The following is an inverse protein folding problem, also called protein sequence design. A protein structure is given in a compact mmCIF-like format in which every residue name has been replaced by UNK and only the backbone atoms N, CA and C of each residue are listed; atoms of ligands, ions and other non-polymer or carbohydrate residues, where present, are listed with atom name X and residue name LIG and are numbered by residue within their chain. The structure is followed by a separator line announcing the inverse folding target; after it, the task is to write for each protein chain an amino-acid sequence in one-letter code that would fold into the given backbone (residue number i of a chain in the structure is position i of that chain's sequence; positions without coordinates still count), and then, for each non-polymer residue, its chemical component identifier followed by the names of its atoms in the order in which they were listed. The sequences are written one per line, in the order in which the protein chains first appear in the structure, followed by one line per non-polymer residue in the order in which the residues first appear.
data_IF_490353085854
#
_entry.id   IF_490353085854
#
_cell.length_a   1.000
_cell.length_b   1.000
_cell.length_c   1.000
_cell.angle_alpha   90.00
_cell.angle_beta   90.00
_cell.angle_gamma   90.00
#
_symmetry.space_group_name_H-M   'P 1'
#
loop_
_entity.id
_entity.type
_entity.pdbx_description
1 polymer ?
#
# COMPACT_ATOMS: atom_id res chain seq x y z
N UNK A 1 39.82 17.03 54.66
CA UNK A 1 40.16 18.71 54.66
C UNK A 1 38.98 18.57 53.40
N UNK A 2 38.44 19.98 53.94
CA UNK A 2 37.18 20.53 53.75
C UNK A 2 36.23 19.79 53.22
N UNK A 3 35.36 19.60 54.86
CA UNK A 3 33.97 20.73 55.15
C UNK A 3 33.05 21.31 54.14
N UNK A 4 31.89 21.04 54.60
CA UNK A 4 30.79 21.70 54.85
C UNK A 4 29.35 21.46 54.84
N UNK A 5 28.19 21.17 55.51
CA UNK A 5 27.47 21.49 56.13
C UNK A 5 26.16 21.95 55.15
N UNK A 6 25.03 21.68 55.77
CA UNK A 6 24.05 21.69 57.26
C UNK A 6 22.95 21.02 56.98
N UNK A 7 22.48 20.52 57.87
CA UNK A 7 21.22 20.54 58.74
C UNK A 7 20.02 21.40 57.98
N UNK A 8 18.95 20.88 58.69
CA UNK A 8 17.58 21.58 58.58
C UNK A 8 16.36 20.53 58.52
N UNK A 9 15.82 20.02 59.56
CA UNK A 9 14.55 19.57 60.12
C UNK A 9 13.73 20.76 60.60
N UNK A 10 12.66 21.44 60.18
CA UNK A 10 11.59 22.19 60.88
C UNK A 10 10.30 21.80 59.88
N UNK A 11 9.00 22.01 61.13
CA UNK A 11 7.67 21.44 60.44
C UNK A 11 7.07 23.26 60.36
N UNK A 12 5.87 22.80 60.80
CA UNK A 12 4.45 24.00 59.78
C UNK A 12 4.34 25.19 61.09
N UNK A 13 3.82 26.22 60.26
CA UNK A 13 2.80 27.20 61.07
C UNK A 13 2.21 27.65 60.07
N UNK A 14 0.64 27.70 59.62
CA UNK A 14 -0.50 28.60 59.85
C UNK A 14 -0.72 29.96 59.17
N UNK A 15 -1.40 29.79 58.32
CA UNK A 15 -2.62 31.36 58.72
C UNK A 15 -2.61 32.16 57.02
N UNK A 16 -3.94 32.49 57.03
CA UNK A 16 -5.07 32.24 56.85
C UNK A 16 -6.21 33.52 56.47
N UNK A 17 -7.37 33.14 55.49
CA UNK A 17 -8.34 33.81 55.23
C UNK A 17 -7.95 34.81 54.47
N UNK A 18 -8.84 35.22 53.00
CA UNK A 18 -10.54 35.49 53.22
C UNK A 18 -11.35 36.00 52.09
N UNK A 19 -12.17 35.45 52.12
CA UNK A 19 -13.44 36.37 51.15
C UNK A 19 -13.54 36.61 49.65
N UNK A 20 -14.30 36.34 48.94
CA UNK A 20 -15.68 36.16 48.78
C UNK A 20 -15.99 38.03 47.94
N UNK A 21 -16.94 37.94 46.87
CA UNK A 21 -18.13 38.83 46.87
C UNK A 21 -18.02 40.27 45.89
N UNK A 22 -18.02 40.30 44.77
CA UNK A 22 -19.53 41.17 44.52
C UNK A 22 -19.31 42.42 44.06
N UNK A 23 -20.29 43.14 42.69
CA UNK A 23 -20.76 44.05 42.02
C UNK A 23 -19.87 45.37 41.85
N UNK A 24 -20.09 45.79 40.68
CA UNK A 24 -21.02 46.54 40.16
C UNK A 24 -20.91 47.85 39.99
N UNK A 25 -21.02 48.60 39.00
CA UNK A 25 -21.35 50.12 39.12
C UNK A 25 -20.29 51.38 38.95
N UNK A 26 -19.95 51.75 38.07
CA UNK A 26 -20.72 52.94 37.04
C UNK A 26 -20.68 54.09 37.48
N UNK A 27 -20.90 55.03 36.12
CA UNK A 27 -21.10 56.22 35.92
C UNK A 27 -21.11 56.78 34.29
N UNK A 28 -21.42 56.98 33.61
CA UNK A 28 -22.27 57.92 33.18
C UNK A 28 -21.41 58.82 31.92
N UNK A 29 -21.72 59.34 31.02
CA UNK A 29 -22.44 60.70 30.58
C UNK A 29 -22.32 60.52 29.03
N UNK A 30 -23.55 61.24 27.91
CA UNK A 30 -24.60 61.60 28.07
C UNK A 30 -25.46 61.47 27.24
N UNK A 31 -26.59 62.15 27.01
CA UNK A 31 -27.44 62.62 25.97
C UNK A 31 -27.66 62.33 24.44
N UNK A 32 -28.79 61.82 23.84
CA UNK A 32 -29.74 62.39 22.69
C UNK A 32 -29.50 62.34 21.33
N UNK A 33 -30.56 61.61 20.85
CA UNK A 33 -31.39 62.54 19.83
C UNK A 33 -30.31 62.55 18.09
N UNK A 34 -30.99 61.47 17.42
CA UNK A 34 -31.23 61.85 16.19
C UNK A 34 -31.37 60.43 15.49
N UNK A 35 -32.84 60.08 14.92
CA UNK A 35 -32.82 59.24 13.63
C UNK A 35 -32.05 59.65 12.11
N UNK A 36 -31.51 59.24 11.47
CA UNK A 36 -32.10 59.20 10.25
C UNK A 36 -31.99 57.71 9.71
N UNK A 37 -33.32 57.04 8.78
CA UNK A 37 -33.21 56.59 7.27
C UNK A 37 -32.47 55.50 6.90
N UNK A 38 -33.28 54.28 6.81
CA UNK A 38 -32.69 53.20 5.50
C UNK A 38 -32.56 54.08 3.99
N UNK A 39 -31.12 53.54 3.50
CA UNK A 39 -30.52 54.18 2.16
C UNK A 39 -29.80 53.50 1.41
N UNK A 40 -29.89 52.42 0.29
CA UNK A 40 -29.75 52.46 -0.59
C UNK A 40 -27.78 51.84 -1.01
N UNK A 41 -27.54 50.77 -0.44
CA UNK A 41 -26.45 49.79 -1.09
C UNK A 41 -26.37 48.34 -1.24
N UNK A 42 -27.21 47.93 -2.45
CA UNK A 42 -26.98 46.22 -2.76
C UNK A 42 -26.48 46.17 -3.88
N UNK A 43 -25.63 47.37 -4.18
CA UNK A 43 -24.82 46.71 -5.08
C UNK A 43 -23.24 46.19 -4.37
N UNK A 44 -22.92 46.18 -3.43
CA UNK A 44 -21.58 45.93 -2.98
C UNK A 44 -21.84 44.53 -2.60
N UNK A 45 -23.37 43.56 -2.02
CA UNK A 45 -23.01 42.78 -1.53
C UNK A 45 -23.87 41.74 -2.61
N UNK A 46 -24.03 42.21 -3.68
CA UNK A 46 -24.19 41.70 -5.13
C UNK A 46 -22.90 41.08 -5.83
N UNK A 47 -21.45 42.38 -5.76
CA UNK A 47 -20.24 42.00 -5.86
C UNK A 47 -19.75 41.05 -5.17
N UNK A 48 -19.61 41.16 -4.05
CA UNK A 48 -19.22 39.53 -2.97
C UNK A 48 -19.98 38.58 -3.11
N UNK A 49 -20.81 38.72 -3.19
CA UNK A 49 -22.04 37.26 -3.61
C UNK A 49 -21.48 36.77 -4.84
N UNK A 50 -21.16 37.55 -5.94
CA UNK A 50 -20.70 36.93 -7.44
C UNK A 50 -19.53 36.38 -7.14
N UNK A 51 -18.35 37.24 -6.49
CA UNK A 51 -16.61 36.84 -6.37
C UNK A 51 -16.95 35.85 -5.66
N UNK A 52 -17.75 35.22 -4.66
CA UNK A 52 -17.86 33.67 -3.72
C UNK A 52 -18.69 32.84 -4.63
N UNK A 53 -19.43 33.01 -5.46
CA UNK A 53 -20.05 31.86 -6.10
C UNK A 53 -19.26 32.29 -7.58
N UNK A 54 -17.96 32.62 -8.12
CA UNK A 54 -17.03 32.31 -8.94
C UNK A 54 -16.06 31.92 -8.29
N UNK A 55 -15.70 32.16 -6.96
CA UNK A 55 -14.57 30.77 -6.41
C UNK A 55 -15.31 29.86 -6.08
N UNK A 56 -16.35 29.20 -6.07
CA UNK A 56 -17.05 27.74 -5.15
C UNK A 56 -17.09 27.03 -6.78
N UNK A 57 -16.68 28.09 -8.37
CA UNK A 57 -17.58 27.34 -9.24
C UNK A 57 -15.83 26.65 -9.86
N UNK A 58 -14.79 27.50 -9.21
CA UNK A 58 -13.34 26.70 -10.01
C UNK A 58 -13.33 25.14 -8.53
N UNK A 59 -13.32 25.59 -7.33
CA UNK A 59 -13.58 24.56 -6.62
C UNK A 59 -14.34 23.28 -7.31
N UNK A 60 -15.17 23.23 -8.00
CA UNK A 60 -16.01 22.46 -8.45
C UNK A 60 -15.60 21.65 -9.85
N UNK A 61 -14.39 21.94 -10.29
CA UNK A 61 -14.37 21.76 -11.70
C UNK A 61 -12.47 20.71 -11.84
N UNK A 62 -12.59 20.58 -10.45
CA UNK A 62 -11.25 19.62 -10.20
C UNK A 62 -11.69 18.46 -9.37
N UNK A 63 -12.83 17.86 -9.76
CA UNK A 63 -13.58 16.42 -9.24
C UNK A 63 -14.26 15.92 -9.84
N UNK A 64 -13.86 14.88 -10.42
CA UNK A 64 -14.01 13.53 -10.70
C UNK A 64 -13.74 12.91 -11.89
N UNK A 65 -13.21 11.52 -12.16
CA UNK A 65 -13.70 10.70 -11.43
C UNK A 65 -11.97 9.13 -11.98
N UNK A 66 -12.53 8.15 -11.01
CA UNK A 66 -12.64 6.64 -11.14
C UNK A 66 -12.92 5.90 -9.77
N UNK A 67 -13.58 4.80 -10.27
CA UNK A 67 -14.45 4.24 -9.64
C UNK A 67 -13.83 3.28 -8.63
N UNK A 68 -14.57 2.47 -7.81
CA UNK A 68 -13.56 1.23 -6.94
C UNK A 68 -14.20 0.08 -7.78
N UNK A 69 -13.95 -0.99 -7.18
CA UNK A 69 -14.96 -1.75 -6.57
C UNK A 69 -14.43 -2.49 -4.82
N UNK A 70 -15.18 -3.08 -4.42
CA UNK A 70 -15.22 -3.72 -3.17
C UNK A 70 -14.25 -5.26 -2.95
N UNK A 71 -13.87 -5.05 -1.53
CA UNK A 71 -14.02 -6.59 -0.87
C UNK A 71 -12.99 -6.59 0.45
N UNK A 72 -13.82 -7.10 1.60
CA UNK A 72 -12.65 -7.51 2.51
C UNK A 72 -12.05 -6.98 3.92
N UNK A 73 -12.57 -7.30 5.08
CA UNK A 73 -11.96 -6.91 6.17
C UNK A 73 -10.72 -6.84 7.03
N UNK A 74 -9.80 -5.99 7.48
CA UNK A 74 -8.85 -6.78 8.46
C UNK A 74 -9.04 -5.65 9.42
N UNK A 75 -9.51 -6.28 10.20
CA UNK A 75 -8.81 -5.75 11.87
C UNK A 75 -7.66 -5.52 12.37
N UNK A 76 -7.92 -4.22 12.99
CA UNK A 76 -6.61 -3.43 13.57
C UNK A 76 -6.47 -3.48 14.96
N UNK A 77 -6.05 -4.62 15.53
CA UNK A 77 -5.71 -4.66 17.16
C UNK A 77 -4.92 -4.05 17.26
N UNK A 78 -5.12 -3.75 18.61
CA UNK A 78 -4.01 -2.34 19.42
C UNK A 78 -3.11 -2.12 19.47
N UNK A 79 -2.58 -0.79 19.71
CA UNK A 79 -1.57 -0.20 20.81
C UNK A 79 -0.37 -1.55 21.32
N UNK A 80 1.48 -0.89 21.37
CA UNK A 80 1.92 -1.77 22.52
C UNK A 80 2.44 -0.26 23.26
N UNK A 81 2.55 -0.68 24.27
CA UNK A 81 3.33 -0.61 25.45
C UNK A 81 3.28 -1.61 26.68
N UNK A 82 4.54 -1.56 27.69
CA UNK A 82 5.83 -1.16 27.46
C UNK A 82 7.04 -2.29 27.61
N UNK A 83 8.52 -2.07 27.25
CA UNK A 83 9.36 -2.99 27.55
C UNK A 83 9.33 -3.07 29.08
N UNK A 84 9.45 -4.36 29.87
CA UNK A 84 10.01 -4.59 31.09
C UNK A 84 10.59 -5.85 30.97
N UNK A 85 11.61 -5.65 32.34
CA UNK A 85 12.75 -7.25 32.71
C UNK A 85 13.05 -7.71 31.54
N UNK A 86 14.88 -7.06 31.63
CA UNK A 86 16.15 -7.66 31.82
C UNK A 86 16.55 -7.92 33.20
N UNK A 87 16.37 -9.25 33.80
CA UNK A 87 16.67 -9.06 34.49
C UNK A 87 18.01 -10.90 34.95
N UNK A 88 18.79 -10.67 35.34
CA UNK A 88 19.93 -11.99 35.97
C UNK A 88 20.45 -12.64 34.92
N UNK A 89 21.75 -12.46 34.69
CA UNK A 89 22.53 -13.25 34.32
C UNK A 89 22.56 -14.49 35.76
N UNK A 90 22.66 -15.90 35.39
CA UNK A 90 22.99 -16.38 36.63
C UNK A 90 23.34 -17.97 36.06
N UNK A 91 24.32 -18.17 36.20
CA UNK A 91 24.81 -19.51 36.32
C UNK A 91 24.40 -21.02 36.57
N UNK A 92 24.28 -22.39 35.78
CA UNK A 92 24.76 -23.21 36.63
C UNK A 92 25.40 -23.80 35.46
N UNK A 93 26.97 -24.22 35.93
CA UNK A 93 27.82 -25.42 35.98
C UNK A 93 26.92 -26.43 36.01
N UNK A 94 27.02 -27.41 35.12
CA UNK A 94 26.77 -29.36 35.53
C UNK A 94 27.51 -29.87 34.87
N UNK A 95 28.93 -30.41 35.52
CA UNK A 95 28.91 -31.63 35.43
C UNK A 95 29.45 -32.94 34.02
N UNK A 96 29.98 -32.59 33.43
CA UNK A 96 31.06 -33.23 32.42
C UNK A 96 30.94 -34.05 33.44
N UNK A 97 31.25 -35.64 33.35
CA UNK A 97 31.28 -36.62 33.90
C UNK A 97 31.32 -37.66 32.73
N UNK A 98 32.35 -38.82 31.97
CA UNK A 98 32.37 -39.87 31.41
C UNK A 98 33.83 -39.60 30.81
N UNK A 99 35.19 -40.21 31.31
CA UNK A 99 35.11 -41.31 31.16
C UNK A 99 35.89 -42.08 29.84
N UNK A 100 36.89 -42.15 29.76
CA UNK A 100 38.12 -42.06 28.86
C UNK A 100 37.57 -44.05 27.96
N UNK A 101 38.48 -43.89 26.95
CA UNK A 101 38.77 -45.03 26.07
C UNK A 101 40.00 -44.99 25.05
N UNK A 102 40.96 -45.15 25.37
CA UNK A 102 41.84 -45.29 24.08
C UNK A 102 41.60 -46.49 22.71
N UNK A 103 42.12 -46.16 21.54
CA UNK A 103 41.79 -46.62 20.50
C UNK A 103 42.22 -46.35 19.74
N UNK A 104 43.43 -46.14 19.13
CA UNK A 104 44.72 -46.60 17.91
C UNK A 104 44.29 -45.61 16.92
N UNK A 105 44.79 -44.96 16.19
CA UNK A 105 45.59 -44.46 15.05
C UNK A 105 44.45 -45.12 14.02
N UNK A 106 44.38 -44.87 12.71
CA UNK A 106 44.48 -44.89 11.22
C UNK A 106 44.51 -43.53 10.81
N UNK A 107 45.41 -42.98 10.14
CA UNK A 107 45.55 -41.87 9.00
C UNK A 107 45.92 -41.46 7.80
N UNK A 108 45.15 -41.67 6.88
CA UNK A 108 45.13 -41.49 5.66
C UNK A 108 44.72 -40.37 4.92
N UNK A 109 45.47 -39.09 4.28
CA UNK A 109 45.11 -38.70 3.08
C UNK A 109 43.84 -37.75 3.12
N UNK A 110 44.19 -36.55 3.30
CA UNK A 110 43.39 -35.05 2.75
C UNK A 110 43.47 -35.48 1.36
N UNK A 111 42.37 -35.02 0.74
CA UNK A 111 42.62 -34.61 -0.64
C UNK A 111 40.77 -34.11 -0.87
N UNK A 112 40.77 -32.90 -0.79
CA UNK A 112 39.57 -32.27 -1.49
C UNK A 112 38.06 -32.39 -0.34
N UNK A 113 37.77 -32.17 0.24
CA UNK A 113 36.74 -30.34 0.13
C UNK A 113 35.22 -31.28 -0.84
N UNK A 114 34.86 -31.88 -0.35
CA UNK A 114 33.59 -31.51 -0.03
C UNK A 114 32.75 -32.35 0.69
N UNK A 115 32.00 -32.30 1.66
CA UNK A 115 31.32 -32.73 2.67
C UNK A 115 30.13 -33.19 2.11
N UNK A 116 30.18 -34.49 1.77
CA UNK A 116 28.94 -35.52 1.54
C UNK A 116 28.06 -35.80 2.66
N UNK A 117 27.88 -34.69 3.58
CA UNK A 117 26.36 -35.06 4.18
C UNK A 117 24.92 -33.76 3.58
N UNK A 118 24.87 -34.15 2.59
CA UNK A 118 23.87 -33.16 2.00
C UNK A 118 22.96 -34.06 1.24
N UNK A 119 23.24 -35.61 1.10
CA UNK A 119 22.40 -36.15 -0.04
C UNK A 119 20.68 -36.82 0.56
N UNK A 120 20.63 -36.52 1.81
CA UNK A 120 18.85 -36.77 2.09
C UNK A 120 18.67 -35.23 2.76
N UNK A 121 19.47 -34.21 2.38
CA UNK A 121 18.52 -32.91 2.87
C UNK A 121 17.43 -32.42 1.81
N UNK A 122 16.03 -32.42 3.08
CA UNK A 122 15.01 -31.83 2.58
C UNK A 122 15.22 -30.59 1.79
N UNK A 123 15.55 -29.83 0.92
CA UNK A 123 15.70 -28.31 0.06
C UNK A 123 14.80 -28.26 -0.89
N UNK A 124 13.72 -27.14 -0.90
CA UNK A 124 12.38 -26.71 -1.49
C UNK A 124 13.60 -25.55 -2.10
N UNK A 125 13.49 -26.33 -3.65
CA UNK A 125 13.87 -25.12 -4.40
C UNK A 125 13.07 -24.26 -5.97
N UNK A 126 13.25 -23.14 -5.19
CA UNK A 126 12.43 -22.28 -5.91
C UNK A 126 13.28 -20.96 -6.56
N UNK A 127 13.08 -21.08 -8.01
CA UNK A 127 13.76 -19.59 -9.12
C UNK A 127 13.20 -19.24 -9.76
N UNK A 128 13.31 -17.84 -10.20
CA UNK A 128 12.99 -17.11 -11.54
C UNK A 128 13.99 -17.03 -12.14
N UNK A 129 13.28 -17.00 -13.44
CA UNK A 129 14.38 -16.54 -14.86
C UNK A 129 13.85 -15.84 -15.59
N UNK A 130 14.68 -14.68 -15.96
CA UNK A 130 13.95 -14.10 -17.38
C UNK A 130 14.82 -13.86 -18.50
N UNK A 131 14.56 -14.48 -19.80
CA UNK A 131 14.88 -14.50 -20.80
C UNK A 131 14.66 -13.43 -22.16
N UNK A 132 15.58 -12.84 -22.66
CA UNK A 132 15.55 -12.27 -23.85
C UNK A 132 15.06 -13.78 -25.55
N UNK A 133 14.19 -13.42 -26.31
CA UNK A 133 14.18 -14.52 -27.01
C UNK A 133 14.04 -13.60 -28.25
N UNK A 134 14.87 -14.14 -29.43
CA UNK A 134 13.84 -13.73 -30.78
C UNK A 134 12.59 -13.78 -31.11
N UNK A 135 11.87 -15.05 -30.84
CA UNK A 135 10.51 -15.67 -30.95
C UNK A 135 10.30 -16.25 -29.73
N UNK A 136 9.34 -15.55 -29.21
CA UNK A 136 8.83 -16.29 -27.78
C UNK A 136 7.51 -17.20 -28.66
N UNK A 137 7.22 -17.66 -29.29
CA UNK A 137 6.41 -18.87 -29.62
C UNK A 137 7.13 -19.89 -29.92
N UNK A 138 8.07 -19.89 -30.47
CA UNK A 138 9.27 -20.87 -30.68
C UNK A 138 10.02 -21.00 -29.60
N UNK A 139 10.18 -20.20 -28.39
CA UNK A 139 11.26 -20.54 -27.26
C UNK A 139 10.01 -20.87 -26.15
N UNK A 140 8.89 -21.07 -25.80
CA UNK A 140 8.01 -21.49 -25.21
C UNK A 140 7.96 -22.38 -25.97
N UNK A 141 7.87 -23.03 -27.16
CA UNK A 141 7.26 -24.93 -27.46
C UNK A 141 8.40 -25.53 -27.46
N UNK A 142 9.96 -25.05 -27.77
CA UNK A 142 11.28 -25.41 -27.22
C UNK A 142 11.74 -25.58 -25.36
N UNK A 143 11.17 -24.57 -25.03
CA UNK A 143 11.27 -24.65 -23.31
C UNK A 143 10.59 -25.83 -22.78
N UNK A 144 9.37 -25.85 -23.46
CA UNK A 144 8.11 -27.48 -23.18
C UNK A 144 8.86 -28.77 -23.01
N UNK A 145 9.61 -28.74 -24.15
CA UNK A 145 10.22 -29.95 -25.03
C UNK A 145 11.07 -30.14 -24.02
N UNK A 146 11.52 -29.35 -23.88
CA UNK A 146 12.74 -29.93 -23.10
C UNK A 146 12.70 -29.98 -21.54
N UNK A 147 11.89 -28.73 -20.86
CA UNK A 147 11.55 -29.53 -19.84
C UNK A 147 10.50 -30.66 -19.54
N UNK A 148 9.82 -31.18 -20.59
CA UNK A 148 9.50 -32.25 -20.76
C UNK A 148 9.87 -33.41 -20.91
N UNK A 149 10.69 -33.68 -21.33
CA UNK A 149 12.06 -34.41 -21.60
C UNK A 149 12.97 -35.10 -20.34
N UNK A 150 13.25 -34.02 -19.65
CA UNK A 150 13.37 -33.88 -18.08
C UNK A 150 12.84 -34.36 -17.19
N UNK A 151 11.39 -34.74 -17.42
CA UNK A 151 10.37 -35.26 -16.23
C UNK A 151 9.66 -34.03 -15.60
N UNK A 152 9.87 -32.64 -16.34
CA UNK A 152 9.22 -31.76 -15.63
C UNK A 152 7.76 -31.51 -16.73
N UNK A 153 6.71 -30.29 -15.64
CA UNK A 153 5.55 -30.36 -16.34
C UNK A 153 5.35 -28.61 -15.83
N UNK A 154 4.55 -28.38 -16.89
CA UNK A 154 3.78 -26.72 -16.76
C UNK A 154 2.77 -26.79 -15.27
N UNK A 155 2.89 -25.98 -14.70
CA UNK A 155 1.76 -25.80 -13.66
C UNK A 155 1.08 -24.60 -13.71
N UNK A 156 1.33 -23.82 -15.00
CA UNK A 156 1.20 -22.44 -15.25
C UNK A 156 1.30 -21.65 -16.41
N UNK A 157 0.34 -20.90 -17.37
CA UNK A 157 0.90 -20.52 -18.11
C UNK A 157 0.23 -18.94 -18.16
N UNK A 158 1.30 -17.67 -18.64
CA UNK A 158 -0.19 -16.77 -18.58
C UNK A 158 1.01 -16.19 -19.73
N UNK A 159 0.11 -15.30 -21.19
CA UNK A 159 0.74 -14.71 -22.01
C UNK A 159 0.24 -13.14 -22.29
N UNK A 160 0.76 -12.44 -22.11
CA UNK A 160 0.18 -10.75 -22.41
C UNK A 160 1.35 -10.60 -23.38
N UNK A 161 0.18 -10.01 -24.47
CA UNK A 161 0.34 -9.45 -26.17
C UNK A 161 -0.06 -8.12 -25.82
N UNK A 162 0.97 -7.11 -25.85
CA UNK A 162 0.53 -5.70 -25.73
C UNK A 162 1.53 -4.95 -27.34
N UNK A 163 0.49 -4.27 -28.13
CA UNK A 163 0.76 -3.57 -29.04
C UNK A 163 2.04 -4.32 -30.26
N UNK A 164 3.61 -3.74 -29.32
CA UNK A 164 4.87 -3.98 -29.63
C UNK A 164 5.60 -4.70 -28.74
N UNK A 165 5.18 -5.75 -28.15
CA UNK A 165 5.69 -6.83 -26.90
C UNK A 165 4.79 -7.25 -26.72
N UNK A 166 5.72 -9.08 -26.99
CA UNK A 166 5.16 -9.96 -26.18
C UNK A 166 5.43 -10.32 -24.94
N UNK A 167 5.07 -10.87 -23.94
CA UNK A 167 5.73 -11.14 -22.80
C UNK A 167 4.89 -12.46 -22.41
N UNK A 168 5.48 -14.02 -22.16
CA UNK A 168 4.98 -14.70 -21.50
C UNK A 168 5.63 -15.07 -20.12
N UNK A 169 5.06 -15.67 -18.99
CA UNK A 169 5.33 -15.92 -17.87
C UNK A 169 4.90 -17.46 -17.65
N UNK A 170 5.69 -18.67 -17.12
CA UNK A 170 5.47 -20.14 -17.38
C UNK A 170 6.40 -20.59 -16.63
N UNK A 171 5.52 -21.10 -15.43
CA UNK A 171 6.12 -21.65 -14.15
C UNK A 171 5.77 -23.10 -14.50
N UNK A 172 7.05 -23.71 -14.37
CA UNK A 172 7.65 -25.24 -14.42
C UNK A 172 7.70 -25.46 -12.95
N UNK A 173 6.88 -26.50 -12.94
CA UNK A 173 7.41 -27.93 -12.04
C UNK A 173 8.87 -28.68 -12.49
N UNK A 174 9.69 -28.93 -11.51
CA UNK A 174 11.01 -30.01 -12.23
C UNK A 174 11.19 -30.75 -11.52
N UNK A 175 11.42 -31.97 -11.07
CA UNK A 175 12.29 -32.58 -10.11
C UNK A 175 13.72 -32.38 -10.04
N UNK A 176 13.91 -32.17 -8.43
CA UNK A 176 15.11 -31.65 -8.36
C UNK A 176 16.56 -31.82 -8.22
N UNK A 177 16.21 -32.88 -8.76
CA UNK A 177 17.73 -34.15 -9.32
C UNK A 177 17.80 -33.34 -10.64
N UNK A 178 16.87 -33.12 -11.30
CA UNK A 178 17.41 -32.48 -12.78
C UNK A 178 16.97 -30.64 -12.89
N UNK A 179 17.12 -29.82 -11.77
CA UNK A 179 17.38 -28.59 -11.65
C UNK A 179 18.25 -27.89 -12.46
N UNK A 180 19.49 -28.81 -12.48
CA UNK A 180 20.54 -27.81 -12.90
C UNK A 180 20.46 -28.03 -15.06
N UNK A 181 20.46 -29.19 -15.09
CA UNK A 181 19.63 -29.98 -15.80
C UNK A 181 18.75 -29.00 -16.83
N UNK A 182 18.15 -28.74 -16.32
CA UNK A 182 16.88 -27.88 -17.06
C UNK A 182 17.20 -26.40 -16.89
N UNK A 183 17.82 -25.66 -16.06
CA UNK A 183 18.17 -24.31 -15.79
C UNK A 183 19.05 -24.19 -17.53
N UNK A 184 20.30 -24.78 -17.33
CA UNK A 184 21.06 -25.25 -18.90
C UNK A 184 20.23 -25.29 -20.06
N UNK A 185 19.10 -25.90 -20.27
CA UNK A 185 17.98 -26.47 -21.37
C UNK A 185 17.55 -24.78 -21.58
N UNK A 186 17.13 -24.01 -20.55
CA UNK A 186 16.54 -22.61 -20.57
C UNK A 186 17.28 -21.78 -21.09
N UNK A 187 18.65 -21.68 -20.85
CA UNK A 187 19.81 -20.75 -20.90
C UNK A 187 20.04 -20.78 -22.48
N UNK A 188 20.10 -22.69 -22.82
CA UNK A 188 20.45 -21.90 -24.55
C UNK A 188 19.53 -21.47 -25.28
N UNK A 189 17.82 -21.54 -25.01
CA UNK A 189 16.91 -20.81 -25.57
C UNK A 189 17.13 -19.39 -25.95
N UNK A 190 18.20 -18.59 -25.19
CA UNK A 190 18.07 -16.89 -24.97
C UNK A 190 18.96 -16.78 -24.36
N UNK A 191 18.80 -15.52 -24.40
CA UNK A 191 19.86 -14.13 -23.49
C UNK A 191 19.55 -14.46 -21.80
N UNK A 192 19.85 -14.94 -20.86
CA UNK A 192 20.12 -14.65 -19.99
C UNK A 192 19.89 -12.95 -19.58
N UNK A 193 18.86 -12.62 -18.51
CA UNK A 193 18.82 -11.17 -18.11
C UNK A 193 19.62 -10.99 -17.06
N UNK A 194 17.96 -12.37 -15.92
CA UNK A 194 18.17 -11.82 -14.96
C UNK A 194 18.35 -13.11 -14.16
N UNK A 195 18.74 -14.04 -13.48
CA UNK A 195 18.57 -15.30 -12.59
C UNK A 195 18.00 -14.72 -11.33
N UNK A 196 17.31 -15.80 -10.31
CA UNK A 196 17.18 -15.46 -9.28
C UNK A 196 16.75 -17.09 -8.72
N UNK A 197 17.88 -17.38 -7.50
CA UNK A 197 17.49 -18.67 -7.15
C UNK A 197 17.46 -19.13 -5.56
N UNK A 198 16.38 -19.40 -4.95
CA UNK A 198 16.55 -19.77 -3.49
C UNK A 198 15.85 -21.09 -3.32
N UNK A 199 16.83 -21.64 -2.10
CA UNK A 199 16.88 -22.54 -1.92
C UNK A 199 16.64 -22.74 -0.69
N UNK A 200 15.50 -23.30 0.12
CA UNK A 200 15.59 -23.62 1.58
C UNK A 200 15.36 -24.66 2.67
N UNK A 201 15.83 -25.02 3.45
CA UNK A 201 15.62 -26.28 3.69
C UNK A 201 14.96 -27.00 4.96
N UNK A 202 13.86 -27.53 4.53
CA UNK A 202 12.90 -27.94 5.56
C UNK A 202 12.99 -29.22 6.36
N UNK A 203 14.31 -29.94 6.03
CA UNK A 203 14.36 -31.46 6.68
C UNK A 203 14.12 -31.35 8.23
N UNK A 204 14.35 -30.31 8.92
CA UNK A 204 13.90 -29.79 10.37
C UNK A 204 12.50 -29.55 11.03
N UNK A 205 11.72 -29.22 9.94
CA UNK A 205 10.50 -28.90 9.82
C UNK A 205 9.67 -30.12 9.53
N UNK A 206 9.99 -30.94 8.31
CA UNK A 206 9.53 -32.45 8.46
C UNK A 206 9.73 -32.91 9.40
N UNK A 207 10.87 -33.66 10.08
CA UNK A 207 11.08 -34.52 10.83
C UNK A 207 10.32 -33.62 12.41
N UNK A 208 10.07 -32.03 12.68
CA UNK A 208 9.44 -32.08 13.67
C UNK A 208 7.60 -32.14 13.43
N UNK A 209 7.18 -32.29 12.47
CA UNK A 209 5.55 -32.30 12.14
C UNK A 209 5.24 -34.10 12.40
N UNK A 210 6.62 -34.80 11.85
CA UNK A 210 6.03 -36.19 12.04
C UNK A 210 6.57 -36.64 13.97
N UNK A 211 7.21 -35.73 14.38
CA UNK A 211 7.06 -36.05 15.69
C UNK A 211 6.09 -35.49 16.62
N UNK A 212 5.36 -34.61 15.89
CA UNK A 212 3.89 -34.35 16.78
C UNK A 212 2.78 -35.29 15.98
N UNK A 213 3.09 -35.63 15.26
CA UNK A 213 2.24 -36.62 14.74
C UNK A 213 2.15 -37.93 14.94
N UNK A 214 3.52 -38.71 15.77
CA UNK A 214 3.91 -39.92 16.40
C UNK A 214 3.41 -39.29 17.84
N UNK A 215 3.47 -37.87 18.59
CA UNK A 215 2.75 -37.85 19.61
C UNK A 215 0.97 -37.55 19.90
N UNK A 216 0.96 -37.29 18.66
CA UNK A 216 -0.89 -37.41 18.85
C UNK A 216 -1.17 -39.11 18.24
N UNK A 217 -0.80 -39.86 18.35
CA UNK A 217 -0.96 -40.83 17.66
C UNK A 217 -1.02 -41.52 19.26
N UNK A 218 0.25 -41.33 20.01
CA UNK A 218 0.14 -42.02 20.55
C UNK A 218 -1.05 -41.32 21.98
N UNK A 219 -1.67 -40.46 22.17
CA UNK A 219 -2.50 -39.71 22.78
C UNK A 219 -4.05 -40.36 21.52
N UNK A 220 -4.19 -40.95 20.93
CA UNK A 220 -5.19 -41.38 20.27
C UNK A 220 -5.24 -42.93 20.52
N UNK A 221 -4.35 -43.39 20.61
CA UNK A 221 -4.59 -44.55 21.59
C UNK A 221 -4.89 -44.54 23.00
N UNK A 222 -4.22 -44.06 23.59
CA UNK A 222 -4.31 -43.71 24.82
C UNK A 222 -6.32 -43.44 25.18
N UNK A 223 -6.26 -42.28 24.04
CA UNK A 223 -8.06 -41.94 24.41
C UNK A 223 -9.02 -43.40 24.13
N UNK A 224 -8.60 -44.23 23.00
CA UNK A 224 -9.13 -45.35 22.97
C UNK A 224 -9.35 -46.39 23.85
N UNK A 225 -8.04 -46.25 24.39
CA UNK A 225 -7.75 -47.32 25.51
C UNK A 225 -8.86 -46.93 26.85
N UNK A 226 -9.36 -45.48 27.18
CA UNK A 226 -10.33 -44.97 27.85
C UNK A 226 -11.82 -45.19 27.44
N UNK A 227 -12.00 -45.23 26.22
CA UNK A 227 -13.10 -44.94 25.66
C UNK A 227 -13.75 -46.75 25.85
N UNK A 228 -13.03 -47.43 26.15
CA UNK A 228 -13.11 -48.85 26.09
C UNK A 228 -13.57 -49.27 27.56
N UNK A 229 -12.70 -48.74 28.64
CA UNK A 229 -12.93 -48.73 30.12
C UNK A 229 -13.92 -47.76 30.74
N UNK A 230 -14.70 -46.62 29.85
CA UNK A 230 -15.40 -45.78 30.50
C UNK A 230 -17.13 -46.55 30.22
N UNK A 231 -17.53 -46.61 32.02
CA UNK A 231 -18.71 -47.03 32.07
C UNK A 231 -19.81 -46.32 31.54
N UNK A 232 -20.03 -44.92 31.32
CA UNK A 232 -20.73 -43.78 31.23
C UNK A 232 -20.74 -43.58 29.92
N UNK A 233 -22.09 -43.46 29.24
CA UNK A 233 -22.43 -42.74 28.18
C UNK A 233 -22.36 -41.13 27.89
N UNK A 234 -21.82 -40.39 29.08
CA UNK A 234 -21.35 -38.86 28.86
C UNK A 234 -19.70 -38.89 28.92
N UNK A 235 -19.30 -39.83 29.21
CA UNK A 235 -17.67 -40.01 29.32
C UNK A 235 -17.25 -40.43 28.05
N UNK A 236 -18.06 -41.49 27.94
CA UNK A 236 -17.66 -41.83 25.86
C UNK A 236 -17.98 -41.07 25.00
N UNK A 237 -19.14 -40.17 24.98
CA UNK A 237 -19.18 -38.77 24.22
C UNK A 237 -18.25 -38.10 24.31
N UNK A 238 -17.58 -37.41 25.75
CA UNK A 238 -16.43 -36.62 25.53
C UNK A 238 -15.15 -37.30 24.99
N UNK A 239 -14.95 -38.58 25.46
CA UNK A 239 -13.81 -39.46 24.52
C UNK A 239 -13.89 -39.24 22.78
N UNK A 240 -15.00 -39.57 22.59
CA UNK A 240 -15.91 -39.34 21.14
C UNK A 240 -15.24 -38.50 20.12
N UNK A 241 -15.63 -37.16 21.15
CA UNK A 241 -15.24 -35.40 20.80
C UNK A 241 -13.90 -35.56 20.85
N UNK A 242 -13.04 -35.43 22.09
CA UNK A 242 -11.58 -35.52 21.88
C UNK A 242 -11.13 -36.34 21.02
N UNK A 243 -11.51 -37.14 20.34
CA UNK A 243 -10.43 -38.80 19.39
C UNK A 243 -10.89 -37.76 17.51
N UNK A 244 -12.78 -37.54 18.09
CA UNK A 244 -12.49 -36.81 16.61
C UNK A 244 -11.49 -35.44 16.35
N UNK A 245 -11.45 -34.47 17.34
CA UNK A 245 -10.07 -32.90 17.33
C UNK A 245 -8.67 -34.09 17.47
N UNK A 246 -8.64 -34.97 17.99
CA UNK A 246 -7.32 -35.51 17.68
C UNK A 246 -6.59 -36.14 15.86
N UNK A 247 -7.53 -36.88 16.04
CA UNK A 247 -7.84 -37.57 14.10
C UNK A 247 -7.69 -36.44 13.59
N UNK A 248 -8.87 -34.97 13.30
CA UNK A 248 -8.36 -34.25 12.49
C UNK A 248 -7.34 -33.08 12.67
N UNK A 249 -6.57 -33.43 14.14
CA UNK A 249 -4.83 -32.59 14.15
C UNK A 249 -4.33 -33.40 12.91
N UNK A 250 -3.99 -34.85 13.60
CA UNK A 250 -3.15 -35.83 12.94
C UNK A 250 -3.38 -35.65 11.00
N UNK A 251 -4.84 -35.40 10.93
CA UNK A 251 -4.92 -35.38 9.21
C UNK A 251 -3.87 -34.02 8.91
N UNK A 252 -4.52 -33.15 9.54
CA UNK A 252 -3.83 -31.75 8.92
C UNK A 252 -2.59 -31.65 9.17
N UNK A 253 -1.64 -32.39 10.21
CA UNK A 253 -0.35 -32.23 10.39
C UNK A 253 0.41 -33.25 9.22
N UNK A 254 -0.87 -34.73 8.92
CA UNK A 254 0.01 -35.42 7.51
C UNK A 254 0.15 -34.48 6.78
N UNK A 255 -0.99 -33.98 6.23
CA UNK A 255 -1.61 -32.98 5.00
C UNK A 255 -0.19 -32.17 5.04
N UNK A 256 -0.12 -31.36 5.90
CA UNK A 256 1.26 -30.56 5.68
C UNK A 256 2.65 -31.39 5.53
N UNK A 257 2.66 -32.41 5.94
CA UNK A 257 3.99 -32.94 5.78
C UNK A 257 4.15 -33.72 4.60
N UNK A 258 3.23 -34.03 4.05
CA UNK A 258 2.95 -34.75 2.47
C UNK A 258 3.43 -33.31 1.72
N UNK A 259 2.70 -31.93 1.77
CA UNK A 259 2.95 -30.85 0.90
C UNK A 259 4.60 -30.30 1.22
N UNK A 260 5.32 -30.37 2.34
CA UNK A 260 6.66 -30.08 2.53
C UNK A 260 7.81 -31.41 1.79
N UNK A 261 6.98 -32.62 1.79
CA UNK A 261 7.75 -33.84 1.09
C UNK A 261 7.89 -33.35 -0.27
N UNK A 262 6.54 -33.42 -1.19
CA UNK A 262 6.24 -32.95 -2.38
C UNK A 262 6.87 -31.96 -2.59
N UNK A 263 7.04 -30.74 -1.97
CA UNK A 263 7.65 -29.34 -2.14
C UNK A 263 9.21 -29.14 -2.16
N UNK A 264 9.85 -30.72 -1.65
CA UNK A 264 11.62 -30.94 -1.30
C UNK A 264 11.66 -32.01 -2.68
N UNK A 265 10.92 -32.40 -3.84
CA UNK A 265 10.57 -33.27 -4.34
C UNK A 265 11.19 -32.86 -5.36
N UNK A 266 10.16 -31.91 -5.78
CA UNK A 266 9.90 -30.89 -7.31
C UNK A 266 10.04 -29.71 -6.76
N UNK A 267 11.09 -29.00 -7.52
CA UNK A 267 11.33 -27.88 -7.79
C UNK A 267 10.57 -26.44 -8.86
N UNK A 268 10.22 -25.23 -8.01
CA UNK A 268 9.67 -24.34 -8.98
C UNK A 268 10.27 -23.54 -9.60
N UNK A 269 10.33 -23.39 -11.14
CA UNK A 269 11.13 -22.31 -11.98
C UNK A 269 9.90 -20.77 -12.78
N UNK A 270 9.98 -20.52 -12.81
CA UNK A 270 9.13 -18.98 -13.04
C UNK A 270 10.16 -19.09 -14.17
N UNK A 271 9.63 -18.79 -15.74
CA UNK A 271 10.48 -18.22 -16.49
C UNK A 271 9.24 -16.97 -17.16
N UNK A 272 10.07 -15.96 -17.20
CA UNK A 272 9.74 -15.26 -18.08
C UNK A 272 10.24 -14.83 -19.58
N UNK A 273 9.61 -15.11 -20.44
CA UNK A 273 10.41 -14.79 -21.85
C UNK A 273 9.94 -13.36 -22.49
N UNK A 274 10.83 -12.88 -22.94
CA UNK A 274 10.12 -11.46 -23.46
C UNK A 274 11.67 -10.76 -25.13
N UNK A 275 10.75 -10.13 -25.63
CA UNK A 275 11.90 -9.61 -27.24
C UNK A 275 12.45 -8.97 -26.57
N UNK A 276 12.28 -8.00 -25.74
CA UNK A 276 13.34 -6.49 -25.30
C UNK A 276 13.83 -7.11 -23.77
N UNK A 277 15.27 -6.10 -23.18
CA UNK A 277 15.62 -6.03 -22.00
C UNK A 277 15.00 -5.42 -21.36
N UNK A 278 14.03 -5.87 -21.07
CA UNK A 278 12.91 -5.30 -19.46
C UNK A 278 13.71 -6.00 -18.47
N UNK A 279 15.03 -5.49 -18.07
CA UNK A 279 15.60 -5.41 -17.10
C UNK A 279 14.09 -4.86 -15.87
N UNK A 280 13.57 -6.09 -15.61
CA UNK A 280 12.91 -5.90 -14.11
C UNK A 280 13.79 -5.56 -13.23
N UNK A 281 14.24 -4.25 -13.28
CA UNK A 281 15.15 -3.35 -11.70
C UNK A 281 13.56 -3.35 -11.21
N UNK A 282 13.79 -4.13 -9.98
CA UNK A 282 12.83 -3.91 -8.78
C UNK A 282 13.05 -2.74 -8.82
N UNK A 283 12.21 -1.31 -9.14
CA UNK A 283 12.30 -0.13 -8.67
C UNK A 283 12.21 -0.01 -7.56
N UNK A 284 13.49 -0.56 -6.43
CA UNK A 284 14.12 0.73 -5.70
C UNK A 284 14.47 2.03 -6.77
N UNK A 285 13.11 2.64 -6.19
CA UNK A 285 13.12 3.71 -6.56
C UNK A 285 14.66 4.56 -6.57
N UNK A 286 15.57 4.74 -7.39
CA UNK A 286 16.57 5.18 -7.63
C UNK A 286 16.09 6.63 -8.39
N UNK A 287 16.00 8.20 -7.57
CA UNK A 287 15.32 9.02 -7.85
C UNK A 287 16.58 9.85 -8.86
N UNK A 288 16.34 9.93 -10.56
CA UNK A 288 16.88 10.08 -11.86
C UNK A 288 16.19 11.20 -12.11
N UNK A 289 17.09 12.22 -11.54
CA UNK A 289 16.75 13.75 -12.12
C UNK A 289 16.82 13.99 -13.31
N UNK A 290 17.01 13.16 -14.45
CA UNK A 290 16.97 13.29 -16.23
C UNK A 290 15.64 13.09 -16.07
N UNK A 291 15.09 11.79 -15.86
CA UNK A 291 13.69 11.32 -15.83
C UNK A 291 12.42 12.52 -15.58
N UNK A 292 12.50 12.81 -14.39
CA UNK A 292 12.26 14.20 -14.11
C UNK A 292 11.69 15.50 -14.66
N UNK A 293 13.06 15.79 -15.31
CA UNK A 293 13.67 16.86 -16.41
C UNK A 293 12.12 16.80 -17.35
N UNK A 294 12.45 15.26 -17.81
CA UNK A 294 11.42 14.61 -19.02
C UNK A 294 10.01 14.85 -18.67
N UNK A 295 9.43 14.14 -17.41
CA UNK A 295 8.40 14.60 -16.93
C UNK A 295 7.77 16.05 -17.12
N UNK A 296 8.49 16.79 -16.40
CA UNK A 296 8.15 18.69 -15.94
C UNK A 296 8.00 18.89 -17.68
N UNK A 297 9.04 18.79 -18.38
CA UNK A 297 9.00 19.73 -20.15
C UNK A 297 7.91 18.62 -20.81
N UNK A 298 7.72 17.44 -20.58
CA UNK A 298 6.02 16.67 -21.16
C UNK A 298 5.07 17.37 -20.53
N UNK A 299 4.92 17.60 -19.72
CA UNK A 299 3.72 18.56 -18.44
C UNK A 299 3.70 20.12 -19.25
N UNK A 300 4.58 20.45 -19.22
CA UNK A 300 4.98 21.95 -19.69
C UNK A 300 4.14 21.94 -21.20
N UNK A 301 4.63 20.76 -22.40
CA UNK A 301 3.60 20.83 -23.12
C UNK A 301 2.49 20.49 -23.70
N UNK A 302 1.87 19.54 -22.39
CA UNK A 302 0.78 19.62 -22.43
C UNK A 302 -0.54 20.72 -21.95
N UNK A 303 0.28 21.78 -20.90
CA UNK A 303 0.09 22.71 -20.56
C UNK A 303 -0.77 23.73 -21.23
N UNK A 304 0.74 23.61 -22.18
CA UNK A 304 0.43 24.78 -23.79
C UNK A 304 -0.54 24.20 -24.73
N UNK A 305 -1.13 23.02 -24.97
CA UNK A 305 -2.08 22.45 -25.65
C UNK A 305 -3.30 22.84 -24.87
N UNK A 306 -3.39 22.78 -23.54
CA UNK A 306 -4.78 22.76 -22.75
C UNK A 306 -5.27 24.19 -23.22
N UNK A 307 -3.73 25.49 -23.31
CA UNK A 307 -4.80 26.77 -23.50
C UNK A 307 -5.18 26.72 -25.00
N UNK A 308 -4.48 26.15 -25.77
CA UNK A 308 -4.92 26.39 -27.30
C UNK A 308 -6.41 25.66 -27.40
N UNK A 309 -6.53 24.56 -26.60
CA UNK A 309 -7.83 23.75 -26.78
C UNK A 309 -9.08 24.81 -26.21
N UNK A 310 -9.10 25.28 -24.59
CA UNK A 310 -9.66 26.30 -23.84
C UNK A 310 -9.95 27.61 -25.24
N UNK A 311 -8.90 27.91 -25.65
CA UNK A 311 -9.22 29.47 -26.74
C UNK A 311 -9.84 28.48 -28.27
N UNK A 312 -9.84 27.46 -28.31
CA UNK A 312 -10.46 27.05 -29.45
C UNK A 312 -11.95 26.93 -29.11
N UNK A 313 -12.42 26.08 -28.12
CA UNK A 313 -13.87 26.40 -27.56
C UNK A 313 -14.33 27.36 -26.99
N UNK A 314 -13.56 28.33 -26.65
CA UNK A 314 -14.58 29.76 -26.29
C UNK A 314 -14.94 30.40 -27.52
N UNK A 315 -13.70 30.38 -29.14
CA UNK A 315 -14.04 31.01 -29.84
C UNK A 315 -15.46 30.11 -30.49
N UNK A 316 -15.49 28.89 -30.57
CA UNK A 316 -16.44 28.01 -31.16
C UNK A 316 -18.02 28.59 -30.79
N UNK A 317 -17.92 27.79 -29.16
CA UNK A 317 -18.75 28.12 -28.39
C UNK A 317 -19.54 29.48 -28.07
N UNK A 318 -18.29 30.20 -27.52
CA UNK A 318 -18.86 31.57 -26.56
C UNK A 318 -19.44 33.07 -27.43
N UNK A 319 -18.34 33.08 -28.80
CA UNK A 319 -18.60 33.90 -29.96
C UNK A 319 -19.51 33.99 -30.71
N UNK A 320 -20.61 32.46 -30.90
CA UNK A 320 -21.83 32.60 -31.47
C UNK A 320 -23.01 33.25 -30.44
N UNK A 321 -23.00 32.99 -29.53
CA UNK A 321 -23.77 33.65 -28.23
C UNK A 321 -23.45 34.67 -27.54
N UNK A 322 -22.28 35.44 -27.79
CA UNK A 322 -22.15 36.37 -27.83
C UNK A 322 -22.96 37.62 -28.55
N UNK A 323 -22.68 37.23 -30.08
CA UNK A 323 -23.54 37.54 -31.09
C UNK A 323 -24.51 37.33 -31.22
N UNK A 324 -25.22 36.49 -30.54
CA UNK A 324 -26.75 36.12 -30.47
C UNK A 324 -27.26 37.09 -29.70
N UNK A 325 -26.56 37.39 -28.19
CA UNK A 325 -27.03 37.96 -26.86
C UNK A 325 -27.19 39.80 -27.48
N UNK A 326 -25.77 39.89 -28.26
CA UNK A 326 -25.89 41.97 -28.79
C UNK A 326 -27.00 41.59 -30.00
N UNK A 327 -27.26 40.58 -30.84
CA UNK A 327 -28.57 40.77 -31.82
C UNK A 327 -29.51 41.36 -31.07
N UNK A 328 -29.92 40.44 -30.15
CA UNK A 328 -30.97 40.24 -29.86
C UNK A 328 -31.16 41.68 -28.71
N UNK A 329 -30.13 42.23 -27.71
CA UNK A 329 -30.40 43.16 -27.18
C UNK A 329 -30.43 44.23 -27.85
N UNK A 330 -29.26 44.66 -29.15
CA UNK A 330 -29.46 45.45 -29.78
C UNK A 330 -30.60 46.39 -30.60
N UNK A 331 -31.36 44.48 -30.70
CA UNK A 331 -33.10 44.67 -31.31
C UNK A 331 -33.88 45.24 -30.38
N UNK A 332 -33.73 44.65 -29.40
CA UNK A 332 -34.50 45.20 -27.79
C UNK A 332 -34.33 46.49 -27.24
N UNK A 333 -33.16 46.85 -27.61
CA UNK A 333 -33.22 48.60 -27.41
C UNK A 333 -33.33 49.39 -28.56
N UNK A 334 -32.98 48.90 -29.38
CA UNK A 334 -33.68 49.59 -30.55
C UNK A 334 -34.81 49.66 -31.08
N UNK A 335 -36.27 48.57 -30.53
CA UNK A 335 -37.35 48.33 -30.12
C UNK A 335 -37.78 49.21 -29.21
N UNK A 336 -37.20 49.17 -28.01
CA UNK A 336 -37.66 50.66 -26.78
C UNK A 336 -37.60 51.69 -27.21
N UNK A 337 -36.26 52.04 -28.07
CA UNK A 337 -35.78 53.41 -28.80
C UNK A 337 -37.04 53.73 -29.55
N UNK A 338 -37.14 52.22 -30.44
CA UNK A 338 -38.35 52.99 -31.36
C UNK A 338 -39.93 53.06 -31.12
N UNK A 339 -40.58 52.68 -29.30
CA UNK A 339 -41.58 52.28 -28.82
C UNK A 339 -41.69 53.40 -27.53
N UNK A 340 -40.83 54.43 -27.78
CA UNK A 340 -41.10 55.45 -27.07
C UNK A 340 -41.63 55.85 -25.54
N UNK A 341 -40.69 55.79 -24.77
CA UNK A 341 -41.12 55.25 -23.49
C UNK A 341 -41.03 56.64 -23.14
N UNK A 342 -41.55 57.50 -22.48
CA UNK A 342 -41.71 58.85 -21.83
C UNK A 342 -40.63 59.26 -21.41
N UNK A 343 -39.98 60.45 -21.82
CA UNK A 343 -39.64 61.11 -21.14
C UNK A 343 -40.33 61.74 -19.54
N UNK A 344 -39.60 61.46 -18.50
CA UNK A 344 -40.05 62.42 -17.03
C UNK A 344 -39.88 63.58 -17.49
N UNK A 345 -40.99 64.06 -17.44
CA UNK A 345 -40.91 65.71 -17.68
C UNK A 345 -39.56 66.38 -16.59
N UNK A 346 -39.09 67.26 -17.27
CA UNK A 346 -38.36 68.52 -16.21
C UNK A 346 -38.53 69.61 -16.42
N UNK A 347 -39.28 69.75 -14.74
CA UNK A 347 -39.59 71.40 -15.00
C UNK A 347 -38.32 72.62 -15.51
N UNK A 348 -38.96 73.45 -15.98
CA UNK A 348 -38.15 74.51 -16.75
C UNK A 348 -37.25 75.09 -15.61
N UNK A 349 -36.11 75.76 -15.77
CA UNK A 349 -34.91 76.56 -15.90
C UNK A 349 -35.00 77.94 -15.61
N UNK A 350 -34.81 78.69 -14.61
CA UNK A 350 -34.07 79.87 -14.38
C UNK A 350 -33.64 81.14 -15.59
N UNK A 351 -33.48 82.04 -15.64
CA UNK A 351 -33.37 83.57 -15.96
C UNK A 351 -31.97 83.88 -15.37
N UNK A 352 -30.83 84.24 -15.99
CA UNK A 352 -29.50 84.58 -15.16
C UNK A 352 -29.45 86.70 -15.34
N UNK A 353 -28.67 87.09 -14.51
CA UNK A 353 -28.32 88.33 -14.52
C UNK A 353 -27.27 89.11 -15.38
N UNK A 354 -27.88 90.44 -16.00
CA UNK A 354 -26.87 90.70 -16.88
C UNK A 354 -25.52 91.58 -16.75
N UNK A 355 -24.30 91.16 -16.74
CA UNK A 355 -23.13 91.78 -16.40
C UNK A 355 -22.51 93.35 -16.30
N UNK A 356 -22.00 93.77 -15.45
CA UNK A 356 -21.37 95.09 -15.00
C UNK A 356 -19.99 94.67 -15.47
N UNK A 357 -19.43 95.36 -15.78
CA UNK A 357 -17.81 96.04 -16.17
C UNK A 357 -17.97 96.31 -17.50
N UNK A 358 -17.98 98.10 -17.67
CA UNK A 358 -16.79 98.71 -17.90
C UNK A 358 -15.41 98.39 -18.19
N UNK A 359 -14.94 99.48 -19.23
CA UNK A 359 -13.63 99.75 -19.37
C UNK A 359 -14.34 101.24 -18.71
#
# INVERSE_FOLDING_TARGET
MVLRSSAGTDGPVAASRTCAAARIGGQMEDRAMRSPTLGRRPARLIAVLLSLSMLAAVAAACGSSASAPMGGPANRGAAPLPAASAAAAGNPDNGNSSSGGSGSGSQVGNDGDQVAIFDDAKIVRTGSLQLTVADVAKALTSARNAIRSLGGYIGGSQQERTDDKTVASVTYRIPVARWEDALDALRALGTEVAEKTDATEVTGEIVDVAARIRNLKASEAALVGYAQQAPKISDLLEVQARLTDTRSQIERLTAQQTQLEDQAAMATLTVTFGTEVVAVVETAQRWDPAAEVDRASATLIGMGQAVVSIGIVFVIVWLPLIIAVLIVGGMTLFVARRLGFGRPDRFPPLTPPPSSAEI
#
